data_IF_376086475811
#
_entry.id   IF_376086475811
#
_cell.length_a   1.000
_cell.length_b   1.000
_cell.length_c   1.000
_cell.angle_alpha   90.00
_cell.angle_beta   90.00
_cell.angle_gamma   90.00
#
_symmetry.space_group_name_H-M   'P 1'
#
loop_
_entity.id
_entity.type
_entity.pdbx_description
1 polymer ?
#
# COMPACT_ATOMS: atom_id res chain seq x y z
N UNK A 1 -20.97 15.52 33.74
CA UNK A 1 -21.10 15.00 32.13
C UNK A 1 -20.90 13.54 32.36
N UNK A 2 -21.38 12.72 32.35
CA UNK A 2 -20.98 11.30 32.59
C UNK A 2 -20.19 10.60 31.57
N UNK A 3 -19.06 9.68 31.92
CA UNK A 3 -18.49 9.10 31.07
C UNK A 3 -18.71 9.11 29.96
N UNK A 4 -19.94 8.62 29.06
CA UNK A 4 -20.52 8.44 27.86
C UNK A 4 -20.59 9.74 27.28
N UNK A 5 -20.89 10.80 27.76
CA UNK A 5 -21.04 12.23 26.92
C UNK A 5 -19.63 12.68 26.33
N UNK A 6 -18.74 12.43 27.04
CA UNK A 6 -17.40 13.04 26.39
C UNK A 6 -17.10 12.33 25.03
N UNK A 7 -17.03 10.77 25.12
CA UNK A 7 -16.86 9.88 24.14
C UNK A 7 -18.25 9.88 22.61
N UNK A 8 -19.10 10.47 22.82
CA UNK A 8 -20.28 10.55 22.12
C UNK A 8 -20.23 11.92 21.50
N UNK A 9 -19.49 12.79 22.09
CA UNK A 9 -19.33 14.48 21.95
C UNK A 9 -17.82 14.10 20.94
N UNK A 10 -16.82 13.28 20.90
CA UNK A 10 -16.07 13.18 19.78
C UNK A 10 -16.49 12.49 18.63
N UNK A 11 -17.05 11.07 18.65
CA UNK A 11 -17.82 10.57 17.90
C UNK A 11 -18.71 11.75 16.59
N UNK A 12 -19.79 12.42 17.42
CA UNK A 12 -20.10 13.54 16.69
C UNK A 12 -19.37 14.48 15.95
N UNK A 13 -18.67 15.26 16.65
CA UNK A 13 -17.09 15.92 16.18
C UNK A 13 -16.62 14.84 15.07
N UNK A 14 -16.01 14.06 15.01
CA UNK A 14 -15.86 12.82 13.98
C UNK A 14 -16.55 13.19 12.55
N UNK A 15 -18.02 12.09 13.07
CA UNK A 15 -18.92 12.65 12.26
C UNK A 15 -19.45 13.48 11.55
N UNK A 16 -19.21 14.86 11.77
CA UNK A 16 -19.55 16.28 11.51
C UNK A 16 -18.41 16.31 9.92
N UNK A 17 -17.37 15.69 10.72
CA UNK A 17 -15.96 16.46 10.27
C UNK A 17 -15.68 15.73 8.44
N UNK A 18 -16.50 14.11 8.75
CA UNK A 18 -16.61 13.42 7.37
C UNK A 18 -17.59 13.81 6.65
N UNK A 19 -18.66 14.52 7.18
CA UNK A 19 -19.88 14.92 5.97
C UNK A 19 -19.58 16.19 5.92
N UNK A 20 -18.86 17.02 6.15
CA UNK A 20 -18.50 18.14 5.80
C UNK A 20 -18.08 18.33 4.01
N UNK A 21 -18.61 18.87 2.87
CA UNK A 21 -18.75 18.73 1.49
C UNK A 21 -17.40 19.41 1.31
N UNK A 22 -16.80 20.48 2.30
CA UNK A 22 -15.72 21.37 1.87
C UNK A 22 -14.32 20.76 2.80
N UNK A 23 -14.55 19.32 3.57
CA UNK A 23 -13.32 18.90 3.92
C UNK A 23 -13.32 17.49 3.48
N UNK A 24 -13.99 16.29 3.89
CA UNK A 24 -14.42 15.11 3.39
C UNK A 24 -14.99 14.70 2.12
N UNK A 25 -16.66 15.61 2.87
CA UNK A 25 -17.44 15.02 1.50
C UNK A 25 -17.71 13.39 1.70
N UNK A 26 -17.47 13.07 2.85
CA UNK A 26 -18.28 11.55 3.19
C UNK A 26 -19.91 10.92 3.29
N UNK A 27 -20.39 10.61 2.18
CA UNK A 27 -22.07 10.20 2.40
C UNK A 27 -22.36 9.80 3.94
N UNK A 28 -22.57 10.62 4.96
CA UNK A 28 -23.52 9.81 6.15
C UNK A 28 -24.88 8.95 5.76
N UNK A 29 -24.72 7.46 6.04
CA UNK A 29 -25.36 6.28 6.16
C UNK A 29 -26.23 6.37 7.42
N UNK A 30 -25.96 6.56 8.77
CA UNK A 30 -27.06 6.57 9.40
C UNK A 30 -26.03 5.95 10.59
N UNK A 31 -26.85 6.02 11.99
CA UNK A 31 -26.66 5.19 13.24
C UNK A 31 -27.60 4.07 12.50
N UNK A 32 -26.76 2.78 12.47
CA UNK A 32 -27.09 1.95 12.61
C UNK A 32 -27.28 0.52 13.66
N UNK A 33 -27.48 1.11 14.52
CA UNK A 33 -27.16 0.39 15.75
C UNK A 33 -28.50 -0.77 16.19
N UNK A 34 -29.69 -0.37 15.23
CA UNK A 34 -31.28 -1.49 15.41
C UNK A 34 -30.91 -2.52 13.96
N UNK A 35 -29.81 -2.45 13.33
CA UNK A 35 -30.08 -3.26 11.96
C UNK A 35 -28.65 -4.18 12.31
N UNK A 36 -29.17 -5.46 12.18
CA UNK A 36 -27.66 -6.43 11.71
C UNK A 36 -27.47 -5.84 10.46
N UNK A 37 -25.95 -5.36 10.67
CA UNK A 37 -25.20 -5.17 9.74
C UNK A 37 -24.34 -6.47 8.82
N UNK A 38 -23.58 -6.53 7.84
CA UNK A 38 -22.86 -7.14 6.80
C UNK A 38 -21.96 -5.93 6.49
N UNK A 39 -20.46 -6.66 6.58
CA UNK A 39 -19.58 -5.73 5.90
C UNK A 39 -19.49 -4.88 4.03
N UNK A 40 -20.46 -5.89 3.69
CA UNK A 40 -21.23 -5.86 2.01
C UNK A 40 -22.36 -4.75 2.19
N UNK A 41 -22.65 -3.76 1.57
CA UNK A 41 -23.70 -3.22 1.18
C UNK A 41 -24.37 -3.23 -0.48
N UNK A 42 -25.04 -4.39 -0.36
CA UNK A 42 -25.17 -4.76 -1.58
C UNK A 42 -25.93 -3.64 -2.52
N UNK A 43 -27.08 -2.95 -2.21
CA UNK A 43 -27.32 -2.39 -2.78
C UNK A 43 -26.51 -0.43 -3.06
N UNK A 44 -25.56 -0.79 -2.40
CA UNK A 44 -24.90 -0.04 -2.53
C UNK A 44 -23.87 -0.01 -3.92
N UNK A 45 -23.15 -1.03 -3.32
CA UNK A 45 -22.45 -1.40 -4.21
C UNK A 45 -23.38 -1.58 -5.77
N UNK A 46 -24.04 -2.20 -5.68
CA UNK A 46 -24.94 -2.25 -7.52
C UNK A 46 -24.93 -1.12 -7.75
N UNK A 47 -25.71 -0.46 -7.02
CA UNK A 47 -25.73 0.97 -7.06
C UNK A 47 -24.43 2.03 -8.20
N UNK A 48 -23.34 1.27 -7.53
CA UNK A 48 -22.16 2.03 -8.14
C UNK A 48 -21.44 1.33 -9.38
N UNK A 49 -21.84 0.07 -9.21
CA UNK A 49 -21.83 -0.87 -10.43
C UNK A 49 -22.41 -0.39 -11.77
N UNK A 50 -23.52 -0.26 -11.10
CA UNK A 50 -24.65 0.12 -12.12
C UNK A 50 -24.22 1.50 -13.09
N UNK A 51 -23.26 2.39 -12.47
CA UNK A 51 -22.86 4.12 -12.45
C UNK A 51 -21.67 3.49 -14.00
N UNK A 52 -20.99 2.38 -13.21
CA UNK A 52 -19.76 2.14 -14.13
C UNK A 52 -20.07 1.14 -15.31
N UNK A 53 -21.49 1.33 -15.35
CA UNK A 53 -21.91 0.82 -17.06
C UNK A 53 -21.99 -1.06 -17.23
N UNK A 54 -21.89 -1.67 -15.95
CA UNK A 54 -21.97 -2.99 -15.89
C UNK A 54 -23.52 -3.28 -15.98
N UNK A 55 -23.74 -4.76 -16.75
CA UNK A 55 -25.14 -5.10 -16.94
C UNK A 55 -25.46 -5.59 -15.53
N UNK A 56 -26.77 -5.95 -15.10
CA UNK A 56 -27.17 -6.42 -14.23
C UNK A 56 -26.70 -8.17 -13.79
N UNK A 57 -26.53 -9.05 -14.57
CA UNK A 57 -25.97 -10.39 -14.53
C UNK A 57 -24.31 -10.60 -14.29
N UNK A 58 -23.76 -9.34 -14.65
CA UNK A 58 -22.30 -9.18 -14.34
C UNK A 58 -22.46 -8.58 -12.86
N UNK A 59 -23.31 -8.29 -13.06
CA UNK A 59 -23.32 -7.30 -10.91
C UNK A 59 -23.59 -8.29 -10.15
N UNK A 60 -24.42 -8.80 -10.36
CA UNK A 60 -25.16 -10.59 -9.55
C UNK A 60 -23.75 -11.28 -9.53
N UNK A 61 -23.40 -11.59 -10.47
CA UNK A 61 -22.35 -12.86 -10.86
C UNK A 61 -20.92 -11.77 -9.20
N UNK A 62 -20.47 -10.94 -9.74
CA UNK A 62 -19.39 -9.79 -9.27
C UNK A 62 -19.97 -9.77 -7.80
N UNK A 63 -21.13 -9.60 -7.17
CA UNK A 63 -21.65 -9.60 -5.87
C UNK A 63 -21.44 -11.17 -4.91
N UNK A 64 -22.12 -11.98 -5.65
CA UNK A 64 -22.56 -13.30 -5.33
C UNK A 64 -20.71 -13.82 -4.81
N UNK A 65 -19.81 -14.33 -6.28
CA UNK A 65 -18.47 -14.18 -5.68
C UNK A 65 -18.28 -13.59 -4.81
N UNK A 66 -17.97 -12.50 -4.41
CA UNK A 66 -17.24 -11.21 -3.58
C UNK A 66 -18.00 -11.95 -2.26
N UNK A 67 -19.05 -11.92 -2.08
CA UNK A 67 -19.84 -12.18 -0.74
C UNK A 67 -19.23 -13.70 0.04
N UNK A 68 -19.41 -14.67 -1.68
CA UNK A 68 -19.00 -16.10 -1.32
C UNK A 68 -17.31 -16.29 -0.26
N UNK A 69 -16.37 -15.16 -1.14
CA UNK A 69 -14.83 -15.22 -0.76
C UNK A 69 -14.93 -14.42 0.28
N UNK A 70 -15.74 -14.08 0.74
CA UNK A 70 -15.75 -12.23 1.35
C UNK A 70 -15.87 -13.65 3.01
N UNK A 71 -17.26 -14.62 2.68
CA UNK A 71 -17.61 -15.42 4.08
C UNK A 71 -16.91 -16.47 4.13
N UNK A 72 -15.69 -16.85 3.04
CA UNK A 72 -14.94 -18.13 3.43
C UNK A 72 -13.90 -18.33 4.26
N UNK A 73 -14.39 -18.81 5.20
CA UNK A 73 -12.96 -18.60 7.03
C UNK A 73 -12.51 -19.94 6.57
N UNK A 74 -12.52 -20.84 5.97
CA UNK A 74 -11.71 -22.61 6.16
C UNK A 74 -10.32 -22.15 5.68
N UNK A 75 -9.70 -21.27 5.51
CA UNK A 75 -8.59 -21.05 5.57
C UNK A 75 -8.07 -19.89 6.93
N UNK A 76 -8.68 -19.09 7.45
CA UNK A 76 -8.74 -18.42 8.44
C UNK A 76 -8.99 -16.81 7.41
N UNK A 77 -8.98 -15.77 8.57
CA UNK A 77 -9.67 -14.60 8.21
C UNK A 77 -8.40 -13.12 7.53
N UNK A 78 -7.17 -14.20 7.47
CA UNK A 78 -5.87 -13.42 6.75
C UNK A 78 -6.54 -14.21 4.92
N UNK A 79 -6.39 -15.02 5.11
CA UNK A 79 -6.84 -15.67 3.82
C UNK A 79 -7.88 -15.14 3.02
N UNK A 80 -8.86 -14.87 3.93
CA UNK A 80 -10.37 -14.31 3.02
C UNK A 80 -10.10 -13.15 3.14
N UNK A 81 -9.31 -11.88 3.71
CA UNK A 81 -8.95 -10.96 3.76
C UNK A 81 -7.92 -10.44 2.14
N UNK A 82 -6.99 -11.72 2.25
CA UNK A 82 -6.18 -11.40 1.20
C UNK A 82 -6.95 -11.35 -0.21
N UNK A 83 -7.56 -12.60 -0.27
CA UNK A 83 -8.69 -12.59 -0.65
C UNK A 83 -9.61 -11.66 -1.95
N UNK A 84 -9.97 -11.07 -0.68
CA UNK A 84 -10.79 -10.13 -0.93
C UNK A 84 -10.24 -8.66 -1.82
N UNK A 85 -8.95 -8.58 -1.04
CA UNK A 85 -8.15 -7.36 -1.35
C UNK A 85 -7.66 -7.53 -3.04
N UNK A 86 -7.64 -9.01 -3.33
CA UNK A 86 -7.42 -9.25 -4.55
C UNK A 86 -8.09 -8.69 -5.23
N UNK A 87 -9.52 -8.69 -4.80
CA UNK A 87 -10.87 -8.21 -6.00
C UNK A 87 -10.91 -7.00 -5.99
N UNK A 88 -10.61 -6.31 -4.91
CA UNK A 88 -10.59 -4.72 -4.57
C UNK A 88 -9.63 -4.32 -5.68
N UNK A 89 -8.12 -5.00 -5.92
CA UNK A 89 -6.99 -4.45 -6.74
C UNK A 89 -7.32 -4.72 -7.88
N UNK A 90 -7.97 -6.25 -8.56
CA UNK A 90 -7.77 -6.58 -9.60
C UNK A 90 -8.84 -6.92 -10.50
N UNK A 91 -10.19 -6.41 -9.57
CA UNK A 91 -11.79 -6.86 -9.77
C UNK A 91 -12.09 -7.87 -9.90
N UNK A 92 -13.37 -8.52 -10.48
CA UNK A 92 -13.96 -9.63 -10.50
C UNK A 92 -13.64 -10.52 -11.73
N UNK A 93 -13.04 -11.41 -12.39
CA UNK A 93 -13.73 -11.86 -14.03
C UNK A 93 -15.04 -12.85 -13.33
N UNK A 94 -15.74 -12.19 -14.36
CA UNK A 94 -17.21 -13.27 -13.98
C UNK A 94 -18.07 -13.26 -16.15
N UNK A 95 -18.58 -14.32 -16.05
CA UNK A 95 -19.07 -14.11 -17.63
C UNK A 95 -20.87 -13.93 -17.59
N UNK A 96 -21.12 -13.13 -18.54
CA UNK A 96 -22.92 -13.40 -18.38
C UNK A 96 -23.30 -15.04 -19.07
N UNK A 97 -22.61 -15.49 -19.49
CA UNK A 97 -22.84 -16.88 -19.89
C UNK A 97 -21.42 -17.84 -20.25
N UNK A 98 -21.46 -18.95 -19.58
CA UNK A 98 -20.51 -20.01 -20.60
C UNK A 98 -19.93 -19.81 -21.63
N UNK A 99 -20.54 -19.33 -22.64
CA UNK A 99 -20.45 -18.57 -23.59
C UNK A 99 -19.46 -17.80 -24.31
N UNK A 100 -19.35 -16.73 -23.22
CA UNK A 100 -19.27 -15.16 -23.28
C UNK A 100 -17.66 -15.37 -22.42
N UNK A 101 -16.77 -14.40 -23.01
CA UNK A 101 -14.89 -14.69 -22.53
C UNK A 101 -15.53 -13.64 -21.01
N UNK A 102 -15.08 -13.94 -20.28
CA UNK A 102 -15.24 -13.22 -19.05
C UNK A 102 -14.92 -11.79 -19.12
N UNK A 103 -15.48 -10.86 -18.47
CA UNK A 103 -15.42 -9.45 -18.38
C UNK A 103 -15.18 -9.02 -16.73
N UNK A 104 -13.78 -8.57 -16.40
CA UNK A 104 -13.66 -7.99 -14.99
C UNK A 104 -14.48 -6.77 -14.84
N UNK A 105 -14.84 -6.86 -13.87
CA UNK A 105 -16.12 -6.39 -13.01
C UNK A 105 -14.84 -5.31 -12.13
N UNK A 106 -14.76 -4.40 -12.33
CA UNK A 106 -13.84 -3.31 -11.43
C UNK A 106 -14.82 -2.83 -10.27
N UNK A 107 -13.88 -3.18 -9.02
CA UNK A 107 -14.75 -2.95 -7.56
C UNK A 107 -14.79 -1.37 -7.16
N UNK A 108 -12.91 -0.73 -7.86
CA UNK A 108 -12.67 0.44 -7.02
C UNK A 108 -12.47 1.02 -8.33
N UNK A 109 -12.70 2.48 -8.64
CA UNK A 109 -11.90 3.00 -9.65
C UNK A 109 -10.86 4.15 -8.90
N UNK A 110 -8.90 3.25 -9.42
CA UNK A 110 -8.23 3.75 -8.91
C UNK A 110 -7.83 4.59 -9.82
N UNK A 111 -8.12 4.90 -10.77
CA UNK A 111 -7.79 6.04 -12.03
C UNK A 111 -8.38 7.35 -11.86
N UNK A 112 -9.91 7.62 -11.50
CA UNK A 112 -10.62 8.38 -11.16
C UNK A 112 -11.00 8.32 -9.35
N UNK A 113 -10.33 8.44 -8.76
CA UNK A 113 -10.35 8.10 -7.11
C UNK A 113 -11.95 8.67 -7.06
N UNK A 114 -11.83 10.45 -7.37
CA UNK A 114 -13.51 10.46 -6.78
C UNK A 114 -14.86 9.97 -7.48
N UNK A 115 -14.69 8.66 -8.27
CA UNK A 115 -16.09 8.27 -9.31
C UNK A 115 -16.17 7.08 -8.37
N UNK A 116 -15.56 6.97 -7.04
CA UNK A 116 -16.00 6.25 -6.27
C UNK A 116 -16.84 6.61 -5.55
N UNK A 117 -18.05 5.60 -4.35
CA UNK A 117 -19.21 5.98 -3.58
C UNK A 117 -18.32 6.20 -1.91
N UNK A 118 -17.64 7.41 -1.23
CA UNK A 118 -17.36 6.94 0.12
C UNK A 118 -18.37 7.23 1.22
N UNK A 119 -18.65 6.59 2.28
CA UNK A 119 -19.81 6.69 2.94
C UNK A 119 -19.31 6.31 4.32
N UNK A 120 -19.49 6.52 5.51
CA UNK A 120 -19.52 6.17 6.72
C UNK A 120 -21.02 6.50 7.79
N UNK A 121 -20.68 5.17 8.38
CA UNK A 121 -21.65 5.05 9.54
C UNK A 121 -21.05 4.90 10.84
N UNK A 122 -21.93 5.06 11.63
CA UNK A 122 -21.85 4.88 13.04
C UNK A 122 -22.81 4.36 13.97
N UNK A 123 -21.98 3.16 15.11
CA UNK A 123 -22.77 2.46 15.70
C UNK A 123 -23.20 1.39 15.25
N UNK A 124 -22.26 0.35 14.11
CA UNK A 124 -22.48 -0.99 13.18
C UNK A 124 -22.90 -1.94 14.03
N UNK A 125 -23.98 -2.50 14.51
CA UNK A 125 -24.33 -3.73 14.85
C UNK A 125 -24.00 -4.80 14.40
N UNK A 126 -23.07 -5.73 14.67
CA UNK A 126 -22.29 -6.97 14.03
C UNK A 126 -22.93 -8.19 15.04
N UNK A 127 -23.94 -9.11 14.24
CA UNK A 127 -24.33 -10.55 14.85
C UNK A 127 -23.54 -11.72 14.40
N UNK A 128 -22.83 -12.41 15.24
CA UNK A 128 -22.07 -13.09 14.79
C UNK A 128 -22.26 -14.69 15.83
N UNK A 129 -20.97 -14.82 16.17
CA UNK A 129 -20.70 -15.55 17.24
C UNK A 129 -21.29 -14.58 18.40
N UNK A 130 -20.84 -13.23 18.84
CA UNK A 130 -21.53 -12.28 19.55
C UNK A 130 -21.66 -11.18 18.76
N UNK A 131 -22.69 -10.17 19.83
CA UNK A 131 -23.16 -9.19 18.70
C UNK A 131 -21.88 -8.43 19.26
N UNK A 132 -21.33 -7.31 18.61
CA UNK A 132 -20.44 -6.50 18.43
C UNK A 132 -20.55 -5.16 18.15
N UNK A 133 -20.82 -4.21 18.20
CA UNK A 133 -20.74 -2.45 17.37
C UNK A 133 -19.76 -1.27 17.29
N UNK A 134 -19.23 -2.07 16.45
CA UNK A 134 -17.86 -0.63 15.97
C UNK A 134 -18.55 0.51 16.22
N UNK A 135 -17.92 1.30 16.69
CA UNK A 135 -18.01 3.05 16.44
C UNK A 135 -18.46 3.60 15.11
N UNK A 136 -17.28 3.34 14.26
CA UNK A 136 -17.03 3.89 13.25
C UNK A 136 -16.89 3.08 11.94
N UNK A 137 -17.56 3.17 10.83
CA UNK A 137 -16.95 2.47 9.77
C UNK A 137 -17.13 2.96 8.07
N UNK A 138 -16.23 3.08 7.57
CA UNK A 138 -15.70 3.61 6.57
C UNK A 138 -16.49 2.29 4.80
N UNK A 139 -17.13 2.70 4.29
CA UNK A 139 -17.15 1.95 3.13
C UNK A 139 -16.56 2.71 1.80
N UNK A 140 -16.10 2.23 1.29
CA UNK A 140 -15.95 2.11 -0.57
C UNK A 140 -16.76 1.05 -1.19
N UNK A 141 -17.41 2.06 -2.16
CA UNK A 141 -18.49 1.92 -2.82
C UNK A 141 -19.23 0.09 -2.20
N UNK A 142 -20.04 0.61 -1.06
CA UNK A 142 -20.37 -0.32 -0.23
C UNK A 142 -19.80 -1.28 0.28
N UNK A 143 -18.29 -1.09 -0.03
CA UNK A 143 -17.75 -2.18 1.19
C UNK A 143 -17.19 -1.80 2.22
N UNK A 144 -17.43 -2.37 3.11
CA UNK A 144 -17.09 -1.56 4.39
C UNK A 144 -15.06 -2.14 4.57
N UNK A 145 -14.42 -1.08 4.69
CA UNK A 145 -12.93 -1.16 4.33
C UNK A 145 -12.03 -0.32 5.73
N UNK A 146 -12.80 0.58 6.32
CA UNK A 146 -12.27 1.06 8.06
C UNK A 146 -12.60 0.68 8.70
N UNK A 147 -12.74 0.51 10.08
CA UNK A 147 -13.47 0.81 11.42
C UNK A 147 -12.47 1.30 12.38
N UNK A 148 -12.83 2.25 13.02
CA UNK A 148 -12.49 3.62 13.78
C UNK A 148 -13.20 3.29 14.97
N UNK A 149 -12.47 2.50 16.26
CA UNK A 149 -12.84 2.48 17.67
C UNK A 149 -12.41 4.05 17.77
N UNK A 150 -13.66 4.78 18.71
CA UNK A 150 -13.14 6.23 19.49
C UNK A 150 -13.19 6.34 21.08
N UNK A 151 -12.31 7.09 21.63
CA UNK A 151 -11.67 7.19 23.09
C UNK A 151 -12.16 8.03 23.65
N UNK A 152 -12.93 8.30 24.85
CA UNK A 152 -12.84 9.96 25.18
C UNK A 152 -10.90 9.97 25.23
N UNK A 153 -10.99 11.60 25.61
CA UNK A 153 -9.53 12.33 25.61
C UNK A 153 -9.00 11.46 27.16
N UNK A 154 -9.62 11.08 28.40
CA UNK A 154 -8.68 10.53 29.16
C UNK A 154 -8.78 9.22 29.62
N UNK A 155 -8.88 8.20 28.56
CA UNK A 155 -9.25 6.63 28.00
C UNK A 155 -7.96 6.69 26.71
N UNK A 156 -6.82 5.91 27.22
CA UNK A 156 -5.55 5.27 26.31
C UNK A 156 -6.34 4.79 25.03
N UNK A 157 -5.64 5.60 23.83
CA UNK A 157 -5.86 4.47 22.22
C UNK A 157 -5.77 2.96 22.32
N UNK A 158 -5.06 2.80 23.10
CA UNK A 158 -5.06 1.15 23.52
C UNK A 158 -5.89 0.51 24.17
N UNK A 159 -6.81 1.00 24.30
CA UNK A 159 -7.84 0.59 24.61
C UNK A 159 -8.95 -0.05 23.72
N UNK A 160 -9.19 1.16 22.58
CA UNK A 160 -9.69 0.87 21.48
C UNK A 160 -9.00 0.09 20.12
N UNK A 161 -7.52 0.12 20.77
CA UNK A 161 -6.72 -1.14 19.10
C UNK A 161 -7.25 -2.49 20.06
N UNK A 162 -7.18 -2.91 21.74
CA UNK A 162 -7.51 -3.78 21.84
C UNK A 162 -8.70 -4.52 21.44
N UNK A 163 -9.98 -3.44 21.61
CA UNK A 163 -11.07 -3.61 21.01
C UNK A 163 -11.57 -4.44 19.39
N UNK A 164 -10.93 -3.24 18.99
CA UNK A 164 -10.62 -4.09 17.38
C UNK A 164 -10.11 -5.38 17.24
N UNK A 165 -9.11 -5.65 17.78
CA UNK A 165 -7.84 -7.14 18.29
C UNK A 165 -9.03 -7.99 18.94
N UNK A 166 -9.49 -7.62 19.66
CA UNK A 166 -10.91 -8.76 20.08
C UNK A 166 -11.73 -8.90 19.04
N UNK A 167 -12.54 -7.63 18.25
CA UNK A 167 -13.66 -8.18 17.88
C UNK A 167 -13.18 -9.08 16.32
N UNK A 168 -11.80 -8.73 16.12
CA UNK A 168 -11.36 -9.52 14.98
C UNK A 168 -11.10 -11.52 15.29
N UNK A 169 -11.40 -11.95 16.37
CA UNK A 169 -11.12 -13.02 17.18
C UNK A 169 -12.56 -14.03 16.38
N UNK A 170 -12.58 -15.45 16.59
CA UNK A 170 -13.67 -16.15 15.64
C UNK A 170 -15.06 -16.25 16.73
N UNK A 171 -14.77 -15.85 17.96
CA UNK A 171 -15.82 -15.95 19.02
C UNK A 171 -16.47 -14.57 19.24
N UNK A 172 -16.13 -13.79 18.03
CA UNK A 172 -16.90 -12.30 18.27
C UNK A 172 -17.16 -12.10 16.88
N UNK A 173 -17.25 -11.26 15.63
CA UNK A 173 -17.30 -10.65 14.77
C UNK A 173 -16.12 -10.89 13.45
N UNK A 174 -15.73 -11.98 13.53
CA UNK A 174 -14.17 -12.09 12.50
C UNK A 174 -15.08 -12.07 11.07
N UNK A 175 -15.97 -12.65 10.69
CA UNK A 175 -16.14 -12.49 9.01
C UNK A 175 -16.20 -10.92 8.60
N UNK A 176 -16.52 -10.00 9.63
CA UNK A 176 -16.76 -8.52 9.08
C UNK A 176 -15.52 -8.10 8.92
N UNK A 177 -14.35 -8.51 9.76
CA UNK A 177 -13.01 -8.10 9.00
C UNK A 177 -12.42 -8.53 8.21
N UNK A 178 -13.02 -9.53 7.05
CA UNK A 178 -12.27 -10.16 5.47
C UNK A 178 -12.57 -9.11 4.85
N UNK A 179 -12.94 -7.78 4.78
CA UNK A 179 -13.11 -6.44 4.06
C UNK A 179 -12.15 -5.58 4.13
N UNK A 180 -12.19 -5.56 5.50
CA UNK A 180 -11.29 -4.54 6.00
C UNK A 180 -9.65 -4.42 5.76
N UNK A 181 -9.06 -2.89 5.24
CA UNK A 181 -8.09 -2.37 4.93
C UNK A 181 -7.54 -1.71 6.31
N UNK A 182 -7.78 -1.34 6.96
CA UNK A 182 -7.43 -0.28 8.09
C UNK A 182 -8.65 -0.62 9.22
N UNK A 183 -7.93 -0.76 10.35
CA UNK A 183 -8.34 -1.38 11.56
C UNK A 183 -7.68 0.38 12.41
N UNK A 184 -8.51 1.11 13.20
CA UNK A 184 -8.17 2.33 13.78
C UNK A 184 -8.49 2.78 14.91
N UNK A 185 -7.81 3.11 15.50
CA UNK A 185 -8.76 3.87 17.24
C UNK A 185 -8.19 4.86 17.45
N UNK A 186 -8.55 6.29 18.00
CA UNK A 186 -8.08 7.48 18.12
C UNK A 186 -8.87 8.23 19.28
N UNK A 187 -8.44 9.29 19.93
CA UNK A 187 -8.94 9.90 20.86
C UNK A 187 -8.65 11.45 20.27
N UNK A 188 -8.82 12.85 21.08
CA UNK A 188 -8.34 13.87 20.73
C UNK A 188 -7.30 13.77 21.53
N UNK A 189 -6.52 13.21 22.20
CA UNK A 189 -5.33 14.10 23.25
C UNK A 189 -4.17 12.88 22.48
N UNK A 190 -4.15 11.78 22.29
CA UNK A 190 -3.29 11.09 21.93
C UNK A 190 -3.58 10.77 20.06
N UNK A 191 -4.61 11.32 19.66
CA UNK A 191 -4.98 11.10 18.13
C UNK A 191 -4.89 9.78 17.49
N UNK A 192 -5.14 9.68 15.76
CA UNK A 192 -5.32 8.38 15.47
C UNK A 192 -4.30 7.68 15.24
N UNK A 193 -4.42 6.43 16.05
CA UNK A 193 -3.72 5.34 15.73
C UNK A 193 -4.22 3.78 14.58
N UNK A 194 -3.16 4.10 13.65
CA UNK A 194 -4.22 2.77 12.25
C UNK A 194 -2.82 1.60 12.70
N UNK A 195 -3.63 0.11 12.09
CA UNK A 195 -2.60 -0.60 11.73
C UNK A 195 -4.16 -1.26 10.62
N UNK A 196 -3.72 -2.64 10.58
CA UNK A 196 -5.12 -3.52 9.69
C UNK A 196 -5.17 -4.70 10.01
N UNK A 197 -5.96 -5.61 9.63
CA UNK A 197 -6.46 -6.92 10.03
C UNK A 197 -4.72 -7.68 11.26
N UNK A 198 -5.61 -7.63 12.08
CA UNK A 198 -4.73 -8.73 12.92
C UNK A 198 -2.98 -8.29 13.18
N UNK A 199 -2.89 -6.94 13.07
CA UNK A 199 -1.61 -6.50 13.41
C UNK A 199 -1.77 -6.17 15.08
N UNK A 200 -0.85 -6.29 15.77
CA UNK A 200 -0.60 -6.42 17.20
C UNK A 200 -0.23 -5.32 17.64
N UNK A 201 -1.05 -4.81 18.97
CA UNK A 201 -1.18 -3.27 19.41
C UNK A 201 0.13 -2.54 19.55
N UNK A 202 1.30 -3.05 19.59
CA UNK A 202 2.93 -2.02 19.36
C UNK A 202 2.98 -2.34 18.32
N UNK A 203 2.54 -2.34 17.56
CA UNK A 203 2.78 -2.32 15.68
C UNK A 203 1.74 -0.93 15.20
N UNK A 204 0.91 -0.71 15.99
CA UNK A 204 -0.66 0.49 15.44
C UNK A 204 1.08 1.37 15.24
N UNK A 205 0.42 2.27 14.18
CA UNK A 205 1.01 3.40 13.94
C UNK A 205 0.58 4.94 13.97
N UNK A 206 0.79 5.68 14.04
CA UNK A 206 0.76 6.94 14.00
C UNK A 206 1.32 7.89 12.58
N UNK A 207 0.04 8.37 11.70
CA UNK A 207 0.61 9.06 10.76
C UNK A 207 0.72 10.41 10.70
N UNK A 208 2.04 11.04 10.44
CA UNK A 208 2.38 12.04 10.17
C UNK A 208 2.57 12.74 9.50
N UNK A 209 2.42 14.01 9.12
CA UNK A 209 2.61 14.75 7.66
C UNK A 209 4.19 14.73 7.48
N UNK A 210 4.61 14.92 6.54
CA UNK A 210 6.34 15.01 6.24
C UNK A 210 7.21 15.99 7.21
N UNK A 211 6.14 17.24 7.06
CA UNK A 211 6.39 18.44 7.33
C UNK A 211 7.58 19.43 6.43
N UNK A 212 8.20 18.70 5.57
CA UNK A 212 8.51 19.50 4.11
C UNK A 212 8.28 20.10 3.58
N UNK A 213 8.47 21.39 3.51
CA UNK A 213 8.22 22.43 2.97
C UNK A 213 9.04 22.80 2.02
N UNK A 214 10.53 22.11 1.65
CA UNK A 214 11.24 22.49 0.77
C UNK A 214 10.89 21.79 -0.84
N UNK A 215 11.41 22.52 -1.84
CA UNK A 215 10.88 21.77 -2.87
C UNK A 215 9.60 21.13 -3.16
N UNK A 216 8.54 22.53 -3.33
CA UNK A 216 7.20 21.70 -3.10
C UNK A 216 6.92 21.48 -4.18
N UNK A 217 7.58 21.76 -5.56
CA UNK A 217 7.04 21.99 -6.78
C UNK A 217 7.73 20.34 -7.53
N UNK A 218 8.47 19.27 -6.73
CA UNK A 218 8.74 18.10 -6.94
C UNK A 218 7.27 17.08 -6.06
N UNK A 219 6.47 17.59 -5.56
CA UNK A 219 5.58 17.10 -4.56
C UNK A 219 4.76 16.82 -5.27
N UNK A 220 3.95 15.53 -5.00
CA UNK A 220 2.47 15.12 -5.61
C UNK A 220 1.74 16.58 -5.13
N UNK A 221 0.98 16.93 -6.40
CA UNK A 221 -0.18 17.70 -5.47
C UNK A 221 -1.38 17.28 -4.69
N UNK A 222 -1.59 16.02 -5.09
CA UNK A 222 -2.68 15.58 -3.73
C UNK A 222 -1.58 16.12 -2.61
N UNK A 223 -0.40 15.21 -2.56
CA UNK A 223 -0.03 15.40 -0.95
C UNK A 223 0.27 16.81 -0.49
N UNK A 224 0.62 17.98 -1.48
CA UNK A 224 0.57 19.19 -1.21
C UNK A 224 -0.59 20.21 -0.87
N UNK A 225 -1.85 19.38 -1.68
CA UNK A 225 -2.84 20.11 -1.13
C UNK A 225 -3.19 19.25 0.73
N UNK A 226 -2.83 17.96 0.53
CA UNK A 226 -3.21 17.51 2.06
C UNK A 226 -2.43 18.26 3.28
N UNK A 227 -1.36 18.48 2.98
CA UNK A 227 -0.58 19.23 3.86
C UNK A 227 -0.71 20.97 4.32
N UNK A 228 -1.17 21.41 3.47
CA UNK A 228 -1.44 22.61 3.34
C UNK A 228 -3.08 22.77 4.26
N UNK A 229 -4.14 22.01 3.59
CA UNK A 229 -5.62 21.79 4.75
C UNK A 229 -4.92 21.74 6.01
N UNK A 230 -4.24 20.50 6.27
CA UNK A 230 -3.71 20.07 7.45
C UNK A 230 -3.47 21.31 8.60
N UNK A 231 -2.55 22.16 7.79
CA UNK A 231 -2.00 23.38 8.60
C UNK A 231 -2.65 23.97 9.56
N UNK A 232 -4.24 23.76 8.68
CA UNK A 232 -5.47 24.56 9.21
C UNK A 232 -6.19 24.10 10.49
N UNK A 233 -6.00 22.94 10.81
CA UNK A 233 -6.70 21.88 11.73
C UNK A 233 -6.15 21.83 12.58
N UNK A 234 -6.36 22.24 13.67
CA UNK A 234 -5.58 22.27 15.20
C UNK A 234 -5.93 21.01 15.96
N UNK A 235 -6.77 20.24 15.81
CA UNK A 235 -7.40 19.28 16.85
C UNK A 235 -6.53 17.83 15.88
N UNK A 236 -5.47 17.27 16.86
CA UNK A 236 -4.87 15.90 16.27
C UNK A 236 -5.58 15.44 15.47
N UNK A 237 -6.61 14.56 16.22
CA UNK A 237 -7.56 13.43 15.62
C UNK A 237 -7.53 13.52 14.52
N UNK A 238 -8.49 14.69 14.41
CA UNK A 238 -9.24 15.33 13.02
C UNK A 238 -7.96 15.93 11.71
N UNK A 239 -7.19 15.95 12.00
CA UNK A 239 -5.74 16.65 11.17
C UNK A 239 -5.03 14.98 10.55
N UNK A 240 -5.25 13.76 11.60
CA UNK A 240 -4.87 12.37 11.31
C UNK A 240 -5.84 11.98 10.29
N UNK A 241 -7.43 11.96 10.90
CA UNK A 241 -8.26 12.11 10.12
C UNK A 241 -8.29 12.24 8.25
N UNK A 242 -8.06 13.76 8.36
CA UNK A 242 -7.93 14.63 7.03
C UNK A 242 -6.78 14.11 6.50
N UNK A 243 -5.43 13.51 6.60
CA UNK A 243 -4.59 13.00 6.22
C UNK A 243 -4.46 11.81 5.55
N UNK A 244 -5.52 11.18 6.55
CA UNK A 244 -5.53 9.48 5.68
C UNK A 244 -6.52 9.22 5.03
N UNK A 245 -8.15 10.08 5.30
CA UNK A 245 -9.24 9.71 4.53
C UNK A 245 -9.67 10.87 3.51
N UNK A 246 -8.25 11.48 3.30
CA UNK A 246 -8.60 12.55 2.03
C UNK A 246 -8.59 11.18 0.84
N UNK A 247 -10.02 11.40 -0.13
CA UNK A 247 -10.15 10.21 -0.96
C UNK A 247 -9.40 9.94 -1.72
N UNK A 248 -8.32 10.89 -2.58
CA UNK A 248 -7.29 10.39 -3.63
C UNK A 248 -6.21 9.49 -2.86
N UNK A 249 -5.57 10.02 -1.64
CA UNK A 249 -4.84 9.66 -0.62
C UNK A 249 -5.42 8.32 -0.07
N UNK A 250 -6.58 7.85 0.17
CA UNK A 250 -7.51 6.75 0.88
C UNK A 250 -7.37 6.42 -0.12
N UNK A 251 -7.82 6.04 -1.60
CA UNK A 251 -7.54 5.07 -2.23
C UNK A 251 -6.06 4.66 -2.58
N UNK A 252 -5.10 5.75 -2.91
CA UNK A 252 -3.81 5.47 -2.95
C UNK A 252 -3.11 4.17 -2.06
N UNK A 253 -3.81 4.49 -0.52
CA UNK A 253 -3.13 3.53 0.37
C UNK A 253 -3.80 2.52 0.67
N UNK A 254 -5.06 2.24 0.04
CA UNK A 254 -5.83 1.04 -0.18
C UNK A 254 -5.13 0.06 -0.71
N UNK A 255 -4.99 0.73 -2.62
CA UNK A 255 -4.17 -0.14 -3.54
C UNK A 255 -2.96 -0.13 -3.93
N UNK A 256 -2.21 1.09 -3.55
CA UNK A 256 -1.16 0.42 -3.43
C UNK A 256 0.29 0.17 -2.21
N UNK A 257 -0.95 0.38 -1.05
CA UNK A 257 0.31 0.44 0.01
C UNK A 257 -0.12 -0.63 0.94
N UNK A 258 -0.88 -1.50 0.36
CA UNK A 258 -0.91 -3.02 1.38
C UNK A 258 -0.29 -3.93 0.86
N UNK A 259 -0.06 -4.94 1.65
CA UNK A 259 0.59 -6.23 1.07
C UNK A 259 0.33 -6.90 2.43
N UNK A 260 0.73 -8.49 1.82
CA UNK A 260 0.18 -9.68 2.35
C UNK A 260 1.65 -10.69 2.46
N UNK A 261 2.40 -10.51 3.47
CA UNK A 261 3.60 -11.08 3.75
C UNK A 261 3.90 -11.88 4.79
N UNK A 262 3.80 -13.51 4.92
CA UNK A 262 3.87 -14.79 5.25
C UNK A 262 2.99 -14.54 6.13
N UNK A 263 1.34 -14.34 5.99
CA UNK A 263 0.59 -14.46 7.26
C UNK A 263 0.34 -13.52 7.94
N UNK A 264 0.67 -12.28 7.51
CA UNK A 264 0.51 -10.73 8.38
C UNK A 264 0.42 -9.85 7.04
N UNK A 265 -0.68 -9.21 7.44
CA UNK A 265 -0.84 -7.86 6.62
C UNK A 265 -0.07 -6.98 6.76
N UNK A 266 -0.09 -5.85 6.52
CA UNK A 266 0.95 -4.87 6.46
C UNK A 266 0.47 -3.51 6.02
N UNK A 267 0.31 -2.80 6.35
CA UNK A 267 0.66 -1.09 5.76
C UNK A 267 1.07 -0.14 6.07
N UNK A 268 1.71 0.52 4.90
CA UNK A 268 2.65 1.33 4.81
C UNK A 268 3.01 2.22 6.14
N UNK A 269 4.19 2.62 6.66
CA UNK A 269 4.27 4.29 7.36
C UNK A 269 4.35 5.48 6.65
N UNK A 270 4.07 5.90 7.63
CA UNK A 270 3.98 7.80 6.28
C UNK A 270 5.28 8.13 6.04
N UNK A 271 6.09 7.44 6.64
CA UNK A 271 7.77 7.79 6.16
C UNK A 271 8.06 6.93 4.79
N UNK A 272 7.23 5.85 4.77
CA UNK A 272 7.65 4.84 3.48
C UNK A 272 6.77 5.53 2.54
N UNK A 273 5.49 5.99 2.74
CA UNK A 273 4.25 6.55 1.80
C UNK A 273 5.23 7.59 1.29
N UNK A 274 5.36 8.85 2.13
CA UNK A 274 6.24 10.05 1.43
C UNK A 274 7.62 9.52 0.31
N UNK A 275 8.15 8.52 1.22
CA UNK A 275 9.65 8.44 -0.14
C UNK A 275 9.18 7.98 -0.96
N UNK A 276 8.36 7.03 -1.38
CA UNK A 276 7.55 6.38 -2.54
C UNK A 276 7.22 7.65 -3.02
N UNK A 277 6.26 8.28 -2.81
CA UNK A 277 5.45 9.49 -3.40
C UNK A 277 6.86 10.04 -4.33
N UNK A 278 7.64 10.76 -3.44
CA UNK A 278 8.68 11.29 -4.23
C UNK A 278 9.91 10.65 -4.98
N UNK A 279 9.83 9.42 -4.87
CA UNK A 279 10.43 8.83 -5.59
C UNK A 279 9.78 8.66 -7.20
N UNK A 280 8.34 8.49 -6.86
CA UNK A 280 7.45 8.42 -8.32
C UNK A 280 7.53 9.49 -8.69
N UNK A 281 7.51 10.67 -8.64
CA UNK A 281 7.42 11.93 -8.95
C UNK A 281 8.74 12.71 -9.73
N UNK A 282 10.25 11.84 -9.00
CA UNK A 282 11.20 12.12 -9.53
C UNK A 282 11.45 11.02 -10.72
N UNK A 283 10.71 9.67 -10.26
CA UNK A 283 11.15 9.05 -11.60
C UNK A 283 10.18 9.67 -13.02
N UNK A 284 8.98 9.96 -12.72
CA UNK A 284 8.41 10.56 -13.47
C UNK A 284 8.86 11.91 -14.52
N UNK A 285 9.27 12.85 -13.66
CA UNK A 285 10.10 13.71 -13.64
C UNK A 285 11.46 13.59 -14.97
N UNK A 286 12.39 12.51 -14.50
CA UNK A 286 13.55 12.00 -15.23
C UNK A 286 12.81 11.23 -16.40
N UNK A 287 11.47 10.48 -16.63
CA UNK A 287 11.07 10.22 -18.17
C UNK A 287 10.69 11.82 -18.91
N UNK A 288 10.27 12.45 -18.87
CA UNK A 288 9.67 13.87 -19.12
C UNK A 288 11.53 14.39 -19.24
N UNK A 289 12.22 14.48 -18.54
CA UNK A 289 13.75 15.39 -19.27
C UNK A 289 15.04 14.22 -20.09
N UNK A 290 14.56 12.94 -20.00
CA UNK A 290 15.03 12.33 -20.74
C UNK A 290 14.98 12.06 -22.07
N UNK A 291 13.48 12.89 -22.63
CA UNK A 291 12.98 12.73 -24.51
C UNK A 291 13.67 14.64 -24.15
N UNK A 292 13.76 15.08 -23.42
CA UNK A 292 14.64 16.48 -24.21
C UNK A 292 15.93 16.56 -24.63
N UNK A 293 15.96 17.24 -25.92
CA UNK A 293 17.05 16.69 -26.51
C UNK A 293 18.10 17.92 -26.01
N UNK A 294 17.72 19.05 -25.22
CA UNK A 294 18.69 19.70 -24.17
C UNK A 294 19.13 19.59 -22.97
N UNK A 295 18.62 18.11 -22.75
CA UNK A 295 19.26 17.42 -21.07
C UNK A 295 20.35 17.90 -21.34
N UNK A 296 21.14 18.34 -20.08
CA UNK A 296 22.36 18.55 -19.42
C UNK A 296 22.22 16.64 -19.29
N UNK A 297 23.83 16.24 -20.13
CA UNK A 297 23.86 14.81 -20.46
C UNK A 297 24.85 14.33 -18.70
N UNK A 298 25.29 15.59 -17.95
CA UNK A 298 26.17 15.27 -16.42
C UNK A 298 25.11 15.40 -15.57
N UNK A 299 23.63 15.45 -15.80
CA UNK A 299 22.42 15.86 -14.81
C UNK A 299 22.10 14.35 -14.16
N UNK A 300 22.30 13.73 -12.84
CA UNK A 300 21.74 13.06 -12.37
C UNK A 300 20.66 12.17 -12.51
N UNK A 301 20.49 11.21 -13.35
CA UNK A 301 19.65 10.38 -13.23
C UNK A 301 18.96 9.34 -11.94
N UNK A 302 19.69 9.39 -10.91
CA UNK A 302 19.16 9.08 -9.93
C UNK A 302 18.71 9.69 -8.68
N UNK A 303 18.55 9.15 -7.27
CA UNK A 303 18.60 9.51 -6.11
C UNK A 303 18.82 8.78 -5.41
N UNK A 304 18.92 9.33 -3.95
CA UNK A 304 18.86 8.49 -2.76
C UNK A 304 17.82 8.73 -1.69
N UNK A 305 16.89 7.39 -1.57
CA UNK A 305 16.18 7.36 -0.45
C UNK A 305 16.45 6.84 0.61
N UNK A 306 16.98 8.59 1.73
CA UNK A 306 17.50 7.91 2.96
C UNK A 306 16.11 7.65 4.13
N UNK A 307 16.69 6.31 4.50
CA UNK A 307 15.70 6.00 5.68
C UNK A 307 16.87 5.32 6.88
N UNK A 308 16.08 5.62 8.18
CA UNK A 308 16.96 5.04 9.06
C UNK A 308 16.80 3.35 9.10
N UNK A 309 18.00 2.75 10.24
CA UNK A 309 17.63 1.43 10.37
C UNK A 309 16.03 0.89 10.62
N UNK A 310 15.50 -0.03 10.49
CA UNK A 310 14.06 -0.62 10.70
C UNK A 310 13.32 -0.26 10.38
N UNK A 311 13.25 1.12 9.72
CA UNK A 311 12.12 2.00 8.98
C UNK A 311 11.70 1.53 7.98
N UNK A 312 11.67 0.06 7.43
CA UNK A 312 11.22 -0.73 6.25
C UNK A 312 11.71 -1.07 5.08
N UNK A 313 12.98 -0.67 4.87
CA UNK A 313 13.23 -0.18 3.41
C UNK A 313 13.24 -1.25 2.56
N UNK A 314 13.22 -2.39 2.97
CA UNK A 314 12.73 -3.62 1.88
C UNK A 314 11.53 -3.25 1.62
N UNK A 315 10.41 -3.32 2.31
CA UNK A 315 8.75 -3.00 1.85
C UNK A 315 8.74 -1.82 0.86
N UNK A 316 9.52 -0.77 1.17
CA UNK A 316 9.57 0.72 0.36
C UNK A 316 10.06 0.33 -1.12
N UNK A 317 11.24 -0.34 -1.25
CA UNK A 317 11.77 -1.15 -2.43
C UNK A 317 10.66 -2.00 -3.29
N UNK A 318 9.89 -2.66 -2.34
CA UNK A 318 8.66 -3.65 -3.04
C UNK A 318 7.70 -2.91 -3.62
N UNK A 319 7.00 -1.79 -2.73
CA UNK A 319 5.81 -1.07 -3.22
C UNK A 319 6.37 -0.16 -4.76
N UNK A 320 7.67 0.41 -4.52
CA UNK A 320 8.35 1.29 -5.56
C UNK A 320 8.54 0.14 -7.05
N UNK A 321 9.04 -1.17 -6.53
CA UNK A 321 9.35 -1.69 -8.06
C UNK A 321 7.47 -2.32 -8.21
N UNK A 322 6.92 -2.68 -7.30
CA UNK A 322 5.61 -2.94 -8.08
C UNK A 322 5.13 -1.66 -8.86
N UNK A 323 4.99 -0.48 -8.32
CA UNK A 323 4.71 0.47 -9.01
C UNK A 323 5.24 0.82 -10.41
N UNK A 324 6.58 0.55 -10.50
CA UNK A 324 7.33 0.88 -12.02
C UNK A 324 6.91 -0.09 -12.51
N UNK A 325 6.34 -1.30 -12.37
CA UNK A 325 6.59 -2.71 -13.62
C UNK A 325 4.85 -2.65 -13.45
N UNK A 326 4.42 -1.77 -13.39
CA UNK A 326 2.89 -1.66 -13.52
C UNK A 326 2.69 -0.35 -14.42
N UNK A 327 3.17 0.61 -13.94
CA UNK A 327 2.91 2.33 -14.74
C UNK A 327 3.73 2.33 -15.61
N UNK A 328 5.04 1.54 -15.79
CA UNK A 328 5.92 1.67 -16.99
C UNK A 328 5.86 0.23 -17.66
N UNK A 329 4.85 -0.60 -17.92
CA UNK A 329 5.03 -1.44 -17.96
C UNK A 329 4.74 -1.33 -20.23
N UNK A 330 4.25 -0.90 -20.59
CA UNK A 330 4.31 -0.09 -21.80
C UNK A 330 5.82 0.43 -22.30
N UNK A 331 6.56 0.65 -21.41
CA UNK A 331 8.07 0.75 -21.51
C UNK A 331 9.07 -0.11 -21.83
N UNK A 332 8.50 -1.62 -21.45
CA UNK A 332 9.56 -2.90 -21.15
C UNK A 332 10.19 -2.72 -19.81
N UNK A 333 9.59 -1.34 -18.66
CA UNK A 333 10.76 -1.41 -17.50
C UNK A 333 10.82 -2.79 -16.47
N UNK A 334 12.26 -2.75 -16.65
CA UNK A 334 12.83 -3.95 -15.29
C UNK A 334 13.31 -3.15 -14.36
N UNK A 335 12.87 -3.78 -12.89
CA UNK A 335 13.92 -3.41 -12.05
C UNK A 335 15.07 -4.75 -11.45
N UNK A 336 15.75 -4.13 -11.42
CA UNK A 336 17.35 -4.63 -10.47
C UNK A 336 17.30 -4.12 -9.41
N UNK A 337 17.51 -4.95 -8.30
CA UNK A 337 17.71 -4.93 -6.47
C UNK A 337 18.98 -5.38 -6.72
N UNK A 338 20.17 -4.27 -5.88
CA UNK A 338 21.64 -5.19 -5.90
C UNK A 338 21.46 -4.56 -3.98
N UNK A 339 22.16 -5.85 -3.55
CA UNK A 339 22.19 -6.01 -2.51
C UNK A 339 23.50 -6.49 -1.94
N UNK A 340 24.25 -6.23 -0.90
CA UNK A 340 25.40 -6.44 0.10
C UNK A 340 25.42 -7.72 1.06
N UNK A 341 23.69 -7.99 1.12
CA UNK A 341 24.05 -9.16 2.23
C UNK A 341 23.35 -10.48 1.41
N UNK A 342 23.56 -11.59 2.37
CA UNK A 342 22.72 -13.03 1.99
C UNK A 342 21.50 -12.69 2.95
N UNK A 343 21.09 -12.36 3.92
CA UNK A 343 19.97 -12.56 4.90
C UNK A 343 18.68 -11.71 4.28
N UNK A 344 19.25 -10.37 3.53
CA UNK A 344 18.96 -9.36 3.05
C UNK A 344 18.51 -9.79 1.66
N UNK A 345 19.09 -10.89 0.18
CA UNK A 345 18.56 -10.82 -0.69
C UNK A 345 17.48 -12.23 -0.42
N UNK A 346 17.76 -12.94 0.36
CA UNK A 346 16.71 -13.85 1.34
C UNK A 346 15.20 -13.18 1.52
N UNK A 347 15.31 -12.21 1.91
CA UNK A 347 14.59 -11.66 3.09
C UNK A 347 13.58 -10.52 1.68
N UNK A 348 14.42 -10.46 0.67
CA UNK A 348 13.75 -9.22 -0.62
C UNK A 348 12.93 -10.58 -1.04
N UNK A 349 13.76 -11.47 -1.35
CA UNK A 349 12.86 -12.77 -2.35
C UNK A 349 12.00 -13.28 -1.70
N UNK A 350 11.84 -13.85 0.11
CA UNK A 350 10.69 -13.85 0.78
C UNK A 350 9.43 -12.83 0.40
N UNK A 351 9.96 -11.68 0.74
CA UNK A 351 8.93 -10.29 0.86
C UNK A 351 8.33 -10.38 -0.75
N UNK A 352 8.90 -10.11 -1.82
CA UNK A 352 8.32 -10.26 -2.95
C UNK A 352 7.20 -11.75 -3.58
N UNK A 353 7.59 -12.52 -3.11
CA UNK A 353 7.00 -13.82 -3.23
C UNK A 353 5.88 -13.97 -2.06
N UNK A 354 6.05 -13.04 -0.89
CA UNK A 354 4.94 -13.00 -0.34
C UNK A 354 3.82 -12.39 -0.63
N UNK A 355 3.98 -11.58 -1.77
CA UNK A 355 2.88 -10.52 -2.55
C UNK A 355 2.86 -10.86 -3.82
N UNK A 356 2.97 -12.14 -3.70
CA UNK A 356 3.12 -12.62 -5.37
C UNK A 356 3.78 -12.21 -6.15
N UNK A 357 5.01 -11.69 -6.40
CA UNK A 357 5.35 -11.43 -7.16
C UNK A 357 7.05 -12.15 -7.75
N UNK A 358 6.98 -12.45 -8.44
CA UNK A 358 8.16 -13.73 -8.80
C UNK A 358 9.33 -12.32 -9.35
N UNK A 359 10.47 -12.84 -8.34
CA UNK A 359 11.46 -11.95 -8.41
C UNK A 359 12.93 -13.31 -8.91
N UNK A 360 13.68 -13.06 -10.08
CA UNK A 360 14.53 -13.59 -10.51
C UNK A 360 16.44 -13.61 -9.54
N UNK A 361 16.74 -14.28 -8.72
CA UNK A 361 17.90 -14.67 -8.74
C UNK A 361 18.74 -14.52 -8.81
N UNK A 362 20.05 -13.90 -9.16
CA UNK A 362 21.38 -14.34 -9.89
C UNK A 362 22.15 -15.12 -9.23
N UNK A 363 22.81 -15.88 -10.11
CA UNK A 363 23.57 -16.92 -9.46
C UNK A 363 25.13 -16.34 -9.26
N UNK A 364 25.34 -15.42 -10.06
CA UNK A 364 26.83 -14.81 -10.87
C UNK A 364 26.74 -13.88 -11.41
N UNK A 365 27.53 -13.23 -11.70
CA UNK A 365 27.96 -11.91 -12.72
C UNK A 365 27.37 -12.49 -13.92
N UNK A 366 28.09 -13.25 -14.52
CA UNK A 366 27.64 -13.88 -15.66
C UNK A 366 26.23 -14.34 -15.86
N UNK A 367 25.31 -14.86 -15.01
CA UNK A 367 23.87 -15.11 -14.92
C UNK A 367 22.98 -13.70 -14.78
N UNK A 368 23.64 -12.79 -14.08
CA UNK A 368 23.04 -11.08 -14.00
C UNK A 368 23.17 -10.88 -15.71
N UNK A 369 24.08 -10.96 -16.56
CA UNK A 369 24.43 -10.12 -17.72
C UNK A 369 23.60 -11.19 -18.29
N UNK A 370 23.37 -12.38 -18.29
CA UNK A 370 22.38 -13.00 -19.38
C UNK A 370 20.71 -12.90 -19.49
N UNK A 371 20.22 -12.92 -17.98
CA UNK A 371 19.07 -12.28 -17.48
C UNK A 371 18.72 -10.68 -18.47
N UNK A 372 19.48 -9.96 -17.82
CA UNK A 372 19.76 -8.51 -19.13
C UNK A 372 19.83 -8.87 -20.09
N UNK A 373 20.18 -9.43 -20.68
CA UNK A 373 20.02 -9.39 -22.52
C UNK A 373 18.99 -10.46 -23.15
N UNK A 374 18.22 -10.96 -21.92
CA UNK A 374 16.51 -11.31 -22.33
C UNK A 374 15.75 -10.78 -21.56
N UNK A 375 14.60 -10.70 -22.21
CA UNK A 375 13.45 -10.25 -21.19
C UNK A 375 12.45 -10.91 -20.73
N UNK A 376 12.89 -12.04 -20.25
CA UNK A 376 12.50 -13.45 -18.76
C UNK A 376 11.84 -13.07 -17.80
N UNK A 377 13.04 -12.23 -17.20
CA UNK A 377 12.55 -11.59 -15.69
C UNK A 377 12.51 -9.98 -15.67
N UNK A 378 11.23 -9.27 -15.47
CA UNK A 378 11.25 -7.66 -15.20
C UNK A 378 11.50 -7.80 -13.55
N UNK A 379 11.45 -8.10 -12.61
CA UNK A 379 12.16 -8.32 -11.78
C UNK A 379 13.28 -9.23 -11.25
N UNK A 380 14.77 -8.32 -10.67
CA UNK A 380 16.16 -9.50 -10.78
C UNK A 380 16.63 -8.63 -9.52
N UNK A 381 16.97 -9.73 -8.31
CA UNK A 381 17.82 -9.52 -7.08
C UNK A 381 19.38 -10.00 -7.59
N UNK A 382 20.09 -9.31 -7.22
CA UNK A 382 21.98 -9.35 -7.43
C UNK A 382 22.44 -8.93 -6.57
N UNK A 383 23.13 -9.95 -5.80
CA UNK A 383 24.35 -10.09 -4.49
C UNK A 383 25.14 -9.99 -4.83
N UNK A 384 25.98 -8.77 -4.21
CA UNK A 384 27.30 -8.66 -4.82
C UNK A 384 28.56 -9.51 -4.01
N UNK A 385 28.18 -10.27 -2.73
CA UNK A 385 29.33 -11.03 -2.21
C UNK A 385 28.99 -12.57 -2.78
N UNK A 386 28.61 -12.81 -3.52
CA UNK A 386 28.65 -14.39 -4.33
C UNK A 386 29.47 -14.55 -4.51
N UNK A 387 30.77 -14.04 -4.25
CA UNK A 387 32.17 -14.16 -5.17
C UNK A 387 33.42 -14.06 -4.37
N UNK A 388 32.99 -14.18 -2.78
CA UNK A 388 34.20 -14.61 -2.24
C UNK A 388 34.14 -15.15 -0.68
N UNK A 389 33.25 -15.01 0.33
CA UNK A 389 32.55 -15.69 1.03
C UNK A 389 31.51 -16.01 1.58
N UNK A 390 31.29 -17.07 2.63
CA UNK A 390 30.00 -17.01 2.90
C UNK A 390 29.81 -16.37 4.36
N UNK A 391 28.73 -15.77 4.45
CA UNK A 391 28.50 -15.06 5.81
C UNK A 391 29.52 -13.67 6.24
N UNK A 392 29.16 -12.62 5.77
CA UNK A 392 29.85 -11.31 5.92
C UNK A 392 29.08 -10.18 5.41
N UNK A 393 29.29 -9.17 6.04
CA UNK A 393 29.35 -7.63 4.93
C UNK A 393 30.66 -7.46 4.10
N UNK A 394 30.07 -6.88 2.86
CA UNK A 394 30.69 -6.25 1.81
C UNK A 394 31.70 -5.66 2.59
N UNK A 395 33.63 -5.81 1.83
CA UNK A 395 34.04 -5.44 1.98
C UNK A 395 34.39 -3.76 -0.02
N UNK A 396 34.82 -3.21 0.28
CA UNK A 396 35.16 -2.50 -0.80
C UNK A 396 35.94 -3.21 -1.69
N UNK A 397 36.46 -4.21 -1.11
CA UNK A 397 37.38 -4.91 -2.39
C UNK A 397 36.21 -6.06 -2.99
N UNK A 398 35.33 -6.49 -2.45
CA UNK A 398 33.94 -7.50 -2.96
C UNK A 398 33.00 -7.15 -4.06
N UNK A 399 33.36 -5.10 -3.79
CA UNK A 399 32.28 -4.46 -4.95
C UNK A 399 33.63 -4.59 -6.26
N UNK A 400 34.57 -4.35 -6.11
CA UNK A 400 35.58 -3.99 -6.91
C UNK A 400 35.56 -5.91 -7.59
N UNK A 401 35.83 -6.88 -7.09
CA UNK A 401 35.37 -7.85 -7.68
C UNK A 401 34.34 -7.93 -8.51
N UNK A 402 33.76 -7.55 -7.77
CA UNK A 402 31.91 -8.06 -8.26
C UNK A 402 32.14 -7.06 -9.69
N UNK A 403 32.93 -5.68 -9.96
CA UNK A 403 33.01 -4.91 -11.13
C UNK A 403 33.47 -5.84 -12.11
N UNK A 404 34.96 -6.06 -11.38
CA UNK A 404 35.98 -7.13 -12.61
C UNK A 404 34.95 -8.00 -12.92
N UNK A 405 34.53 -9.33 -12.33
CA UNK A 405 33.57 -9.88 -12.85
C UNK A 405 32.80 -10.01 -14.19
N UNK A 406 32.08 -8.54 -13.85
CA UNK A 406 30.92 -8.24 -14.79
C UNK A 406 31.67 -7.94 -15.58
N UNK A 407 32.57 -6.76 -15.99
CA UNK A 407 33.58 -6.44 -17.03
C UNK A 407 34.25 -7.49 -17.89
N UNK A 408 34.45 -8.51 -17.16
CA UNK A 408 35.11 -10.15 -18.21
C UNK A 408 34.51 -10.74 -18.29
N UNK A 409 32.95 -10.69 -18.07
CA UNK A 409 32.09 -11.50 -18.30
C UNK A 409 31.02 -10.68 -19.05
N UNK A 410 31.26 -9.71 -19.62
CA UNK A 410 30.60 -8.39 -20.77
C UNK A 410 30.79 -9.65 -22.19
N UNK A 411 29.36 -9.78 -22.77
CA UNK A 411 29.80 -10.27 -23.91
C UNK A 411 30.30 -8.77 -25.11
N UNK A 412 30.78 -9.10 -25.91
CA UNK A 412 31.08 -8.13 -27.13
C UNK A 412 29.84 -7.16 -27.51
N UNK A 413 28.24 -7.71 -28.02
CA UNK A 413 27.43 -7.31 -28.13
C UNK A 413 26.63 -7.24 -27.20
N UNK A 414 26.84 -7.06 -25.95
CA UNK A 414 25.87 -6.83 -24.65
C UNK A 414 25.15 -5.28 -24.87
N UNK A 415 23.84 -5.76 -24.89
CA UNK A 415 22.62 -4.83 -24.87
C UNK A 415 21.99 -5.21 -23.49
N UNK A 416 21.46 -4.18 -22.85
CA UNK A 416 20.45 -4.85 -21.45
C UNK A 416 19.63 -4.12 -22.40
N UNK A 417 18.30 -5.22 -22.22
CA UNK A 417 17.14 -5.34 -22.84
C UNK A 417 16.50 -4.98 -22.03
N UNK A 418 14.98 -3.44 -22.16
CA UNK A 418 13.65 -2.87 -21.52
C UNK A 418 14.95 -1.78 -20.64
N UNK A 419 13.84 -0.71 -20.22
CA UNK A 419 14.17 0.07 -19.28
C UNK A 419 15.00 -0.12 -18.02
N UNK A 420 15.75 -0.12 -17.53
CA UNK A 420 16.53 -0.47 -16.52
C UNK A 420 16.44 0.66 -15.29
N UNK A 421 15.75 -0.08 -13.83
CA UNK A 421 15.57 0.88 -12.98
C UNK A 421 16.18 -0.15 -12.18
N UNK A 422 17.02 0.91 -11.63
CA UNK A 422 18.24 0.16 -10.43
C UNK A 422 18.38 0.52 -9.19
N UNK A 423 17.45 -0.13 -8.10
CA UNK A 423 18.04 -0.26 -6.58
C UNK A 423 19.67 -0.46 -5.83
N UNK A 424 19.87 0.19 -5.36
CA UNK A 424 21.27 -0.10 -4.35
C UNK A 424 20.89 -0.04 -2.75
N UNK A 425 21.17 -1.22 -2.68
CA UNK A 425 20.64 -1.21 -0.67
C UNK A 425 22.03 -0.98 -0.35
N UNK A 426 21.97 -0.37 1.01
CA UNK A 426 22.95 0.24 1.90
C UNK A 426 23.97 0.91 1.54
N UNK A 427 23.60 1.57 0.14
CA UNK A 427 24.74 2.35 -0.90
C UNK A 427 25.57 3.67 -0.14
N UNK A 428 25.37 3.82 0.95
CA UNK A 428 26.34 4.33 1.96
C UNK A 428 27.84 3.84 1.91
N UNK A 429 27.68 2.75 1.51
CA UNK A 429 28.78 1.56 2.07
C UNK A 429 29.62 1.55 1.14
N UNK A 430 29.43 1.96 -0.30
CA UNK A 430 29.70 1.57 -1.93
C UNK A 430 30.50 3.55 -2.17
N UNK A 431 31.06 3.91 -0.96
CA UNK A 431 32.16 5.46 -0.59
C UNK A 431 32.33 5.46 -2.31
N UNK A 432 32.87 5.19 -3.39
CA UNK A 432 33.78 5.56 -4.26
C UNK A 432 32.88 5.61 -6.07
N UNK A 433 31.34 5.63 -5.69
CA UNK A 433 30.63 5.85 -6.76
C UNK A 433 31.18 5.09 -7.75
N UNK A 434 31.84 4.00 -7.59
CA UNK A 434 32.51 2.41 -8.89
C UNK A 434 31.13 2.06 -9.08
N UNK A 435 30.52 1.45 -8.12
CA UNK A 435 29.26 0.57 -8.35
C UNK A 435 28.42 1.26 -9.80
N UNK A 436 28.11 2.26 -9.20
CA UNK A 436 27.22 3.55 -10.50
C UNK A 436 27.98 3.82 -11.45
N UNK A 437 29.32 4.02 -11.86
CA UNK A 437 30.42 4.19 -12.99
C UNK A 437 29.97 2.90 -13.96
N UNK A 438 30.27 1.61 -13.53
CA UNK A 438 30.53 0.28 -13.94
C UNK A 438 28.83 0.38 -14.10
N UNK A 439 27.76 0.66 -14.04
CA UNK A 439 26.32 0.33 -14.52
C UNK A 439 26.39 1.17 -15.65
N UNK A 440 26.93 2.32 -15.58
CA UNK A 440 26.40 3.12 -16.43
C UNK A 440 27.46 3.07 -18.07
N UNK A 441 28.64 2.38 -17.84
CA UNK A 441 29.38 1.95 -18.75
C UNK A 441 28.73 0.31 -19.63
#
# INVERSE_FOLDING_TARGET
MSIGDAEIKTQERVIRFFKDPEILGYQYIGNLSDYQNKNIKEDRLRQYLRLKGYADKLIDAAIMQLQQEAGNLSRGVYDANKTVYSRLKYGIPVSESPEKPPVTVQLVDEEKPLNNDFAIAEEVTVVEQSEKRPDLVVYLNGIAVAVIELKRSSISVSEGIRQNLTNQKNSFIQSFFTTMQFCMAGNESEGLRYGTLLTGEKFYMEWKDDGFKEHEEERDPVDVRISKTCEGIENKLLKQIYAMFDKERFIDLIMNFVVFDKGIKKVCRYNQYFGIKRTQQRLTNLRTELHNPNRDPDKPMGGILWHTQGSGKTLTMVWLAKWILTHWAELNARVLIVTDRDELDEQIEKTFTGVDENIARTKSGKDLLNRLNVYDDSLICSLVHKFGRRGGEATENDYDKYIEELKASLPANFEAKGNLVVFVDECHRTQSGKLHTAMRS
#
